data_IF_900134165941
#
_entry.id   IF_900134165941
#
_cell.length_a   1.000
_cell.length_b   1.000
_cell.length_c   1.000
_cell.angle_alpha   90.00
_cell.angle_beta   90.00
_cell.angle_gamma   90.00
#
_symmetry.space_group_name_H-M   'P 1'
#
loop_
_entity.id
_entity.type
_entity.pdbx_description
1 polymer ?
#
# COMPACT_ATOMS: atom_id res chain seq x y z
N UNK A 1 -1.90 4.80 -21.21
CA UNK A 1 -0.91 5.28 -19.34
C UNK A 1 -0.47 7.24 -20.32
N UNK A 2 -0.43 7.31 -21.27
CA UNK A 2 -0.75 8.98 -21.38
C UNK A 2 -1.86 9.70 -21.07
N UNK A 3 -3.33 8.97 -21.10
CA UNK A 3 -4.51 9.49 -21.00
C UNK A 3 -4.54 9.95 -19.15
N UNK A 4 -4.22 8.79 -18.42
CA UNK A 4 -3.96 8.63 -16.83
C UNK A 4 -2.82 9.56 -16.39
N UNK A 5 -1.41 10.01 -17.03
CA UNK A 5 -0.78 10.69 -16.95
C UNK A 5 -1.06 12.13 -16.88
N UNK A 6 -1.98 12.67 -18.18
CA UNK A 6 -2.46 13.91 -18.17
C UNK A 6 -3.65 14.36 -17.27
N UNK A 7 -4.58 13.16 -16.82
CA UNK A 7 -5.20 13.46 -15.76
C UNK A 7 -5.06 13.58 -14.36
N UNK A 8 -3.96 12.57 -13.86
CA UNK A 8 -3.34 12.92 -12.72
C UNK A 8 -2.29 14.76 -13.20
N UNK A 9 -1.99 14.95 -13.86
CA UNK A 9 -1.15 16.42 -14.11
C UNK A 9 -2.52 17.34 -13.62
N UNK A 10 -3.62 16.99 -14.65
CA UNK A 10 -4.49 18.39 -15.01
C UNK A 10 -5.38 18.56 -13.29
N UNK A 11 -5.12 17.69 -12.67
CA UNK A 11 -5.81 17.83 -11.38
C UNK A 11 -5.02 17.99 -10.21
N UNK A 12 -3.69 17.99 -10.20
CA UNK A 12 -2.80 17.60 -9.28
C UNK A 12 -1.72 19.40 -9.37
N UNK A 13 -1.78 19.58 -10.42
CA UNK A 13 -1.23 21.05 -10.80
C UNK A 13 -1.64 22.36 -10.05
N UNK A 14 -3.08 22.18 -10.40
CA UNK A 14 -3.89 23.17 -10.05
C UNK A 14 -4.22 23.54 -8.88
N UNK A 15 -4.39 22.31 -8.15
CA UNK A 15 -4.56 21.93 -6.73
C UNK A 15 -3.14 22.36 -6.03
N UNK A 16 -2.68 22.28 -6.31
CA UNK A 16 -0.97 22.91 -6.03
C UNK A 16 -0.30 24.24 -6.37
N UNK A 17 -0.88 24.80 -7.06
CA UNK A 17 -0.96 25.98 -6.84
C UNK A 17 -1.84 26.82 -5.90
N UNK A 18 -2.94 26.33 -5.58
CA UNK A 18 -4.33 26.46 -4.91
C UNK A 18 -3.21 26.31 -3.23
N UNK A 19 -2.80 25.24 -3.10
CA UNK A 19 -2.13 24.90 -1.80
C UNK A 19 -1.18 25.88 -1.33
N UNK A 20 -0.11 25.91 -2.20
CA UNK A 20 0.64 27.34 -2.15
C UNK A 20 0.12 28.48 -2.04
N UNK A 21 -0.81 28.76 -2.77
CA UNK A 21 -1.01 30.29 -2.39
C UNK A 21 -1.92 30.23 -1.13
N UNK A 22 -2.43 28.91 -0.62
CA UNK A 22 -3.38 29.28 0.99
C UNK A 22 -2.12 29.02 1.96
N UNK A 23 -0.98 28.29 1.63
CA UNK A 23 0.21 28.68 3.03
C UNK A 23 0.88 29.84 2.93
N UNK A 24 1.02 30.61 1.58
CA UNK A 24 1.80 31.78 1.61
C UNK A 24 0.68 32.64 2.44
N UNK A 25 -0.49 32.73 2.35
CA UNK A 25 -1.15 33.30 2.93
C UNK A 25 -1.56 33.24 4.42
N UNK A 26 -1.81 32.20 4.76
CA UNK A 26 -1.58 31.72 6.10
C UNK A 26 -0.11 32.53 6.68
N UNK A 27 1.25 32.23 6.39
CA UNK A 27 2.54 32.33 6.65
C UNK A 27 2.78 33.92 7.12
N UNK A 28 1.66 34.75 5.92
CA UNK A 28 2.19 36.21 5.80
C UNK A 28 0.95 36.45 7.19
N UNK A 29 0.04 35.45 7.45
CA UNK A 29 -0.79 36.28 8.78
C UNK A 29 -0.05 35.64 10.30
N UNK A 30 0.70 34.89 10.15
CA UNK A 30 1.41 34.54 11.64
C UNK A 30 2.39 35.81 11.88
N UNK A 31 2.68 36.64 11.14
CA UNK A 31 3.60 38.18 11.69
C UNK A 31 2.49 38.98 12.25
N UNK A 32 0.61 38.92 11.65
CA UNK A 32 0.15 39.91 12.52
C UNK A 32 -0.96 39.59 13.03
N UNK A 33 -0.90 39.65 14.46
CA UNK A 33 -1.64 39.14 15.49
C UNK A 33 -3.06 40.35 15.34
N UNK A 34 -4.20 38.99 15.38
CA UNK A 34 -5.01 39.80 15.94
C UNK A 34 -6.17 40.64 15.34
N UNK A 35 -6.82 40.61 14.25
CA UNK A 35 -8.24 41.20 13.92
C UNK A 35 -8.76 40.10 14.07
N UNK A 36 -9.86 40.36 14.47
CA UNK A 36 -11.37 38.96 14.11
C UNK A 36 -11.51 38.70 12.84
N UNK A 37 -11.14 37.30 12.48
CA UNK A 37 -11.14 36.89 11.00
C UNK A 37 -12.49 37.51 10.44
N UNK A 38 -12.38 38.11 9.66
CA UNK A 38 -14.11 38.09 8.71
C UNK A 38 -14.01 36.37 8.05
N UNK A 39 -15.75 36.25 8.44
CA UNK A 39 -15.78 34.98 8.27
C UNK A 39 -15.71 34.32 7.41
N UNK A 40 -15.71 35.20 5.90
CA UNK A 40 -15.31 34.37 4.78
C UNK A 40 -14.25 33.61 4.85
N UNK A 41 -13.07 34.30 5.25
CA UNK A 41 -11.76 33.55 5.47
C UNK A 41 -11.83 32.22 6.17
N UNK A 42 -12.22 32.08 7.11
CA UNK A 42 -12.98 30.69 7.81
C UNK A 42 -13.43 29.78 7.31
N UNK A 43 -14.46 30.45 6.36
CA UNK A 43 -14.83 29.35 5.12
C UNK A 43 -13.89 28.80 4.02
N UNK A 44 -12.97 29.81 3.95
CA UNK A 44 -11.97 29.68 2.62
C UNK A 44 -11.04 28.53 3.35
N UNK A 45 -10.75 29.16 4.24
CA UNK A 45 -9.50 28.14 5.29
C UNK A 45 -9.98 26.51 5.64
N UNK A 46 -11.22 26.63 6.27
CA UNK A 46 -12.08 25.35 6.24
C UNK A 46 -12.41 24.55 4.88
N UNK A 47 -12.69 25.09 3.87
CA UNK A 47 -13.17 24.55 2.50
C UNK A 47 -11.67 23.85 1.99
N UNK A 48 -10.36 24.80 2.63
CA UNK A 48 -8.86 24.07 1.87
C UNK A 48 -8.15 23.15 2.57
N UNK A 49 -8.98 23.32 3.95
CA UNK A 49 -8.70 21.99 4.83
C UNK A 49 -9.03 20.76 4.36
N UNK A 50 -10.29 20.93 4.04
CA UNK A 50 -11.14 19.95 4.00
C UNK A 50 -11.08 19.48 2.34
N UNK A 51 -10.71 20.06 1.45
CA UNK A 51 -10.28 19.48 0.19
C UNK A 51 -8.97 19.04 0.19
N UNK A 52 -8.00 19.28 0.98
CA UNK A 52 -6.17 18.68 1.48
C UNK A 52 -6.90 16.77 1.93
N UNK A 53 -7.86 17.39 2.84
CA UNK A 53 -7.93 16.30 3.27
C UNK A 53 -8.90 15.30 2.40
N UNK A 54 -9.38 15.34 1.63
CA UNK A 54 -10.29 14.95 0.65
C UNK A 54 -9.36 14.22 -0.97
N UNK A 55 -8.14 15.09 -0.90
CA UNK A 55 -7.39 14.85 -1.82
C UNK A 55 -5.98 13.92 -1.34
N UNK A 56 -6.21 14.22 -0.62
CA UNK A 56 -5.18 12.75 0.44
C UNK A 56 -6.05 11.34 0.38
N UNK A 57 -7.46 11.26 0.73
CA UNK A 57 -8.47 9.94 0.66
C UNK A 57 -8.50 9.77 -0.50
N UNK A 58 -8.27 10.36 -2.16
CA UNK A 58 -8.42 10.15 -3.49
C UNK A 58 -7.06 9.91 -3.90
N UNK A 59 -6.04 10.03 -3.14
CA UNK A 59 -4.61 9.84 -3.67
C UNK A 59 -4.31 8.63 -3.26
N UNK A 60 -5.15 7.84 -2.14
CA UNK A 60 -4.67 6.59 -1.24
C UNK A 60 -5.49 5.38 -2.44
N UNK A 61 -6.86 6.02 -2.55
CA UNK A 61 -7.75 5.88 -3.54
C UNK A 61 -7.18 4.76 -4.65
N UNK A 62 -6.60 5.69 -5.21
CA UNK A 62 -5.96 6.02 -6.41
C UNK A 62 -4.30 5.04 -6.09
N UNK A 63 -3.97 5.04 -5.38
CA UNK A 63 -2.96 4.24 -5.32
C UNK A 63 -3.16 2.86 -5.14
N UNK A 64 -4.45 2.45 -4.08
CA UNK A 64 -5.06 1.08 -4.00
C UNK A 64 -6.20 0.44 -5.52
N UNK A 65 -6.41 1.33 -6.24
CA UNK A 65 -6.63 1.10 -7.42
C UNK A 65 -5.89 0.42 -8.13
N UNK A 66 -5.58 1.47 -8.48
CA UNK A 66 -4.14 2.26 -9.79
C UNK A 66 -3.11 0.64 -9.52
N UNK A 67 -2.80 0.73 -8.16
CA UNK A 67 -1.65 -0.58 -8.53
C UNK A 67 -2.25 -2.11 -8.66
N UNK A 68 -3.90 -2.45 -7.73
CA UNK A 68 -4.53 -3.30 -8.53
C UNK A 68 -4.60 -3.68 -9.88
N UNK A 69 -5.04 -2.89 -10.20
CA UNK A 69 -5.25 -2.88 -11.99
C UNK A 69 -3.86 -3.03 -12.74
N UNK A 70 -2.86 -2.35 -12.42
CA UNK A 70 -1.40 -2.48 -12.54
C UNK A 70 -0.79 -3.62 -12.65
N UNK A 71 -1.03 -4.63 -11.51
CA UNK A 71 -0.52 -6.04 -11.28
C UNK A 71 -1.31 -6.52 -11.93
N UNK A 72 -2.66 -6.31 -12.42
CA UNK A 72 -3.55 -7.39 -12.85
C UNK A 72 -3.52 -7.35 -14.53
N UNK A 73 -2.66 -6.38 -14.87
CA UNK A 73 -2.64 -6.24 -16.13
C UNK A 73 -0.87 -6.77 -16.80
N UNK A 74 0.32 -6.24 -15.68
CA UNK A 74 1.27 -6.92 -15.75
C UNK A 74 1.40 -8.48 -15.15
N UNK A 75 1.08 -9.20 -14.74
CA UNK A 75 0.68 -10.80 -14.48
C UNK A 75 -0.46 -11.08 -14.96
N UNK A 76 -1.39 -10.87 -16.01
CA UNK A 76 -2.16 -11.14 -16.72
C UNK A 76 -3.29 -12.33 -15.70
N UNK A 77 -3.69 -11.73 -14.87
CA UNK A 77 -4.47 -12.29 -13.68
C UNK A 77 -5.45 -12.64 -14.35
N UNK A 78 -6.29 -11.91 -15.00
CA UNK A 78 -7.63 -11.69 -16.08
C UNK A 78 -8.55 -11.95 -14.47
N UNK A 79 -8.25 -10.89 -13.01
CA UNK A 79 -9.39 -10.88 -12.42
C UNK A 79 -9.98 -9.17 -12.37
N UNK A 80 -11.23 -9.88 -11.68
CA UNK A 80 -12.12 -8.85 -11.04
C UNK A 80 -11.77 -8.03 -9.91
N UNK A 81 -11.26 -6.57 -10.12
CA UNK A 81 -10.82 -5.40 -9.26
C UNK A 81 -11.34 -6.06 -7.62
N UNK A 82 -12.66 -6.13 -7.29
CA UNK A 82 -13.44 -6.57 -6.11
C UNK A 82 -12.67 -7.76 -5.30
N UNK A 83 -12.40 -8.79 -6.56
CA UNK A 83 -11.81 -9.90 -5.91
C UNK A 83 -10.37 -10.04 -5.54
N UNK A 84 -9.77 -8.99 -6.63
CA UNK A 84 -8.26 -8.77 -6.05
C UNK A 84 -8.42 -7.78 -4.81
N UNK A 85 -8.80 -7.19 -4.35
CA UNK A 85 -8.94 -6.20 -3.27
C UNK A 85 -9.12 -7.23 -2.03
N UNK A 86 -10.31 -8.10 -2.23
CA UNK A 86 -10.81 -8.93 -0.90
C UNK A 86 -9.48 -9.72 -0.83
N UNK A 87 -8.68 -10.49 -1.65
CA UNK A 87 -7.79 -11.34 -1.86
C UNK A 87 -6.51 -10.65 -1.17
N UNK A 88 -6.28 -9.60 -1.26
CA UNK A 88 -5.20 -8.72 -0.88
C UNK A 88 -5.68 -8.09 0.87
N UNK A 89 -6.85 -8.21 1.05
CA UNK A 89 -7.17 -8.00 2.85
C UNK A 89 -6.77 -9.20 3.15
N UNK A 90 -7.42 -10.41 2.79
CA UNK A 90 -6.96 -11.77 3.38
C UNK A 90 -5.59 -12.18 3.50
N UNK A 91 -4.32 -11.88 2.45
CA UNK A 91 -3.26 -12.01 2.68
C UNK A 91 -2.22 -11.09 3.18
N UNK A 92 -2.72 -9.87 3.43
CA UNK A 92 -2.60 -8.62 4.46
C UNK A 92 -2.92 -9.27 5.95
N UNK A 93 -3.82 -9.56 5.92
CA UNK A 93 -4.44 -10.12 7.54
C UNK A 93 -3.40 -11.09 7.73
N UNK A 94 -3.49 -11.93 7.11
CA UNK A 94 -2.41 -13.25 7.39
C UNK A 94 -1.27 -12.84 7.68
N UNK A 95 -0.77 -12.09 6.75
CA UNK A 95 0.74 -11.49 6.87
C UNK A 95 1.16 -10.74 7.81
N UNK A 96 -0.16 -10.64 9.03
CA UNK A 96 0.61 -9.72 10.12
C UNK A 96 -0.16 -10.79 11.26
N UNK A 97 -0.95 -11.18 11.28
CA UNK A 97 -1.16 -12.44 12.50
C UNK A 97 -0.51 -13.34 12.69
N UNK A 98 -0.68 -14.44 11.07
CA UNK A 98 -0.10 -15.62 11.29
C UNK A 98 1.16 -15.81 10.88
N UNK A 99 1.54 -14.99 10.10
CA UNK A 99 3.23 -14.60 9.47
C UNK A 99 3.92 -15.49 10.95
N UNK A 100 4.20 -14.38 11.85
CA UNK A 100 4.91 -13.85 12.99
C UNK A 100 4.75 -15.33 13.11
N UNK A 101 3.10 -15.47 13.74
CA UNK A 101 3.28 -16.85 14.31
C UNK A 101 4.28 -18.26 13.94
N UNK A 102 4.06 -18.46 12.51
CA UNK A 102 4.33 -19.21 11.79
C UNK A 102 6.07 -18.70 12.29
N UNK A 103 6.65 -18.18 11.63
CA UNK A 103 8.00 -17.59 11.83
C UNK A 103 8.77 -17.89 13.25
N UNK A 104 8.02 -17.70 14.08
CA UNK A 104 8.71 -17.77 15.53
C UNK A 104 8.39 -19.42 15.97
N UNK A 105 7.76 -20.18 15.72
CA UNK A 105 7.53 -21.57 15.35
C UNK A 105 8.84 -22.34 15.19
N UNK A 106 8.96 -21.84 13.36
CA UNK A 106 9.99 -22.63 12.73
C UNK A 106 11.19 -22.06 13.10
N UNK A 107 11.54 -20.86 13.36
CA UNK A 107 12.53 -20.53 14.13
C UNK A 107 13.09 -21.30 15.37
N UNK A 108 11.68 -21.71 16.76
CA UNK A 108 12.63 -22.50 17.25
C UNK A 108 13.12 -23.84 17.16
N UNK A 109 12.03 -24.14 16.00
CA UNK A 109 12.59 -25.69 15.51
C UNK A 109 14.09 -25.81 14.55
N UNK A 110 14.05 -25.14 14.28
CA UNK A 110 15.28 -24.54 12.78
C UNK A 110 16.62 -24.31 13.42
N UNK A 111 16.01 -23.02 14.07
CA UNK A 111 17.31 -22.36 14.66
C UNK A 111 17.35 -20.71 13.31
N UNK A 112 17.84 -20.17 13.38
CA UNK A 112 18.49 -18.97 12.97
C UNK A 112 19.25 -19.55 11.59
N UNK A 113 18.79 -19.97 10.22
CA UNK A 113 20.11 -19.95 9.42
C UNK A 113 19.09 -19.94 8.19
N UNK A 114 19.99 -20.24 6.28
CA UNK A 114 19.55 -20.53 5.19
C UNK A 114 18.09 -21.52 5.33
N UNK A 115 17.92 -22.54 6.19
CA UNK A 115 17.16 -23.24 5.77
C UNK A 115 15.65 -23.11 6.41
N UNK A 116 15.66 -22.33 7.55
CA UNK A 116 14.56 -21.37 8.20
C UNK A 116 13.70 -20.26 7.04
N UNK A 117 14.43 -19.45 6.43
CA UNK A 117 14.00 -18.66 4.80
C UNK A 117 13.55 -19.47 4.18
N UNK A 118 14.14 -20.85 3.63
CA UNK A 118 13.07 -21.96 2.91
C UNK A 118 12.01 -22.45 3.17
N UNK A 119 12.13 -22.91 4.44
CA UNK A 119 11.05 -23.53 5.10
C UNK A 119 9.81 -22.64 5.65
N UNK A 120 9.90 -21.33 5.91
CA UNK A 120 8.84 -20.41 5.83
C UNK A 120 8.10 -19.79 4.58
N UNK A 121 9.10 -19.80 3.45
CA UNK A 121 8.63 -19.60 2.39
C UNK A 121 7.92 -20.87 1.22
N UNK A 122 8.07 -21.90 1.71
CA UNK A 122 7.47 -22.79 1.08
C UNK A 122 5.71 -23.21 1.89
N UNK A 123 5.85 -22.61 3.63
CA UNK A 123 4.44 -22.48 4.15
C UNK A 123 3.66 -21.88 3.88
N UNK A 124 4.39 -20.47 3.51
CA UNK A 124 3.33 -19.22 2.55
C UNK A 124 2.83 -19.35 1.71
N UNK A 125 3.94 -20.61 0.68
CA UNK A 125 3.48 -20.71 -0.39
C UNK A 125 2.09 -21.28 -0.60
N UNK A 126 2.11 -22.44 0.00
CA UNK A 126 1.03 -23.13 0.23
C UNK A 126 -0.18 -23.09 1.27
N UNK A 127 0.00 -21.65 1.98
CA UNK A 127 -0.90 -20.87 2.68
C UNK A 127 -1.53 -20.28 1.14
N UNK A 128 -0.56 -19.56 0.96
CA UNK A 128 -1.54 -18.15 -0.53
C UNK A 128 -2.27 -19.29 -1.40
N UNK A 129 -1.18 -20.08 -1.53
CA UNK A 129 -2.26 -21.26 -3.05
C UNK A 129 -3.51 -21.73 -2.33
N UNK A 130 -3.73 -22.24 -0.85
CA UNK A 130 -5.38 -22.24 0.09
C UNK A 130 -6.12 -21.50 -0.29
N UNK A 131 -5.38 -19.71 0.41
CA UNK A 131 -6.04 -18.57 0.19
C UNK A 131 -6.35 -18.53 -1.16
N UNK A 132 -6.21 -18.72 -2.58
CA UNK A 132 -6.32 -18.54 -4.05
C UNK A 132 -7.41 -19.59 -3.88
N UNK A 133 -7.61 -20.65 -3.38
CA UNK A 133 -8.39 -22.15 -4.30
C UNK A 133 -9.80 -21.73 -3.33
N UNK A 134 -9.67 -21.01 -1.99
CA UNK A 134 -10.96 -20.59 -1.08
C UNK A 134 -11.52 -19.38 -2.45
N UNK A 135 -11.21 -18.71 -3.09
CA UNK A 135 -11.42 -17.56 -3.79
C UNK A 135 -12.09 -17.56 -5.11
N UNK A 136 -11.76 -19.69 -5.76
CA UNK A 136 -11.89 -19.80 -6.76
C UNK A 136 -11.31 -19.35 -7.90
N UNK A 137 -10.17 -18.90 -7.77
CA UNK A 137 -8.93 -18.59 -8.82
C UNK A 137 -8.61 -19.48 -9.73
N UNK A 138 -8.43 -19.43 -11.30
CA UNK A 138 -8.11 -20.50 -11.93
C UNK A 138 -6.57 -20.77 -11.37
N UNK A 139 -6.04 -21.53 -11.85
CA UNK A 139 -4.77 -22.96 -11.37
C UNK A 139 -3.22 -21.79 -11.38
N UNK A 140 -3.65 -21.32 -13.19
CA UNK A 140 -2.68 -20.64 -13.28
C UNK A 140 -2.45 -19.03 -12.41
N UNK A 141 -3.54 -18.60 -12.34
CA UNK A 141 -3.41 -17.03 -11.94
C UNK A 141 -2.99 -17.15 -10.36
N UNK A 142 -3.36 -18.81 -9.70
CA UNK A 142 -3.54 -18.95 -8.40
C UNK A 142 -1.76 -19.13 -8.03
N UNK A 143 -1.26 -20.23 -8.43
CA UNK A 143 0.47 -19.94 -9.03
C UNK A 143 0.86 -19.10 -8.74
N UNK A 144 0.60 -18.07 -10.30
CA UNK A 144 1.17 -16.71 -10.41
C UNK A 144 1.24 -15.84 -9.25
N UNK A 145 -0.27 -16.04 -8.43
CA UNK A 145 -0.55 -14.94 -7.44
C UNK A 145 0.65 -15.30 -6.14
N UNK A 146 0.08 -16.93 -6.13
CA UNK A 146 0.86 -16.96 -5.08
C UNK A 146 2.87 -17.26 -4.34
N UNK A 147 3.20 -16.84 -5.65
CA UNK A 147 4.50 -17.31 -6.44
C UNK A 147 4.46 -15.61 -5.87
N UNK A 148 4.33 -14.88 -6.48
CA UNK A 148 4.70 -12.94 -6.31
C UNK A 148 4.30 -12.60 -4.86
N UNK A 149 3.70 -13.12 -4.34
CA UNK A 149 3.33 -12.39 -2.84
C UNK A 149 4.78 -13.29 -2.04
N UNK A 150 4.69 -14.57 -1.97
CA UNK A 150 5.99 -15.62 -1.43
C UNK A 150 7.39 -14.51 -2.01
N UNK A 151 7.63 -14.31 -2.85
CA UNK A 151 8.77 -13.99 -3.30
C UNK A 151 8.92 -12.31 -2.67
N UNK A 152 7.77 -11.99 -2.81
CA UNK A 152 8.21 -10.12 -2.05
C UNK A 152 8.25 -10.28 -0.64
N UNK A 153 7.49 -11.29 -0.10
CA UNK A 153 7.83 -11.56 1.53
C UNK A 153 9.39 -11.98 1.58
N UNK A 154 9.80 -12.83 0.76
CA UNK A 154 11.79 -13.59 0.89
C UNK A 154 12.24 -12.37 0.80
N UNK A 155 11.99 -11.42 -0.13
CA UNK A 155 12.69 -10.03 -0.36
C UNK A 155 12.78 -9.32 1.01
N UNK A 156 12.02 -8.98 1.69
CA UNK A 156 11.78 -8.26 3.04
C UNK A 156 12.84 -9.16 4.15
N UNK A 157 12.34 -10.79 4.12
CA UNK A 157 13.18 -11.35 4.62
C UNK A 157 14.46 -11.68 4.93
N UNK A 158 15.15 -11.43 3.78
CA UNK A 158 16.26 -11.62 3.49
C UNK A 158 17.30 -9.93 3.99
N UNK A 159 16.14 -9.24 3.64
CA UNK A 159 17.09 -8.27 4.14
C UNK A 159 16.99 -7.59 5.51
N UNK A 160 15.90 -8.30 6.77
CA UNK A 160 15.58 -8.13 7.57
C UNK A 160 16.80 -9.32 8.41
N UNK A 161 17.04 -10.19 7.64
CA UNK A 161 18.12 -10.74 8.30
C UNK A 161 19.93 -10.43 7.73
N UNK A 162 19.74 -10.11 6.56
CA UNK A 162 21.32 -8.84 6.58
C UNK A 162 21.27 -7.95 7.18
N UNK A 163 20.37 -7.61 7.53
CA UNK A 163 20.41 -6.14 8.06
C UNK A 163 20.98 -6.35 9.89
N UNK A 164 20.37 -7.54 10.58
CA UNK A 164 20.28 -7.71 11.38
C UNK A 164 21.84 -8.45 12.15
N UNK A 165 22.39 -9.18 10.96
CA UNK A 165 23.68 -9.37 10.96
C UNK A 165 25.04 -8.82 10.81
N UNK A 166 24.53 -7.29 10.29
CA UNK A 166 25.53 -6.47 10.06
C UNK A 166 25.56 -5.51 11.50
N UNK A 167 24.50 -5.85 12.77
CA UNK A 167 24.89 -5.29 13.92
C UNK A 167 24.98 -5.95 15.39
N UNK A 168 25.50 -6.91 14.40
CA UNK A 168 26.74 -8.10 15.44
C UNK A 168 27.87 -8.04 14.98
#
# INVERSE_FOLDING_TARGET
MIKIIVLFFSIFVPIAVVFFWFMTYQTKKEEKEQEQEPFYIKIITSSAISFILTLVLMFFIFIVFGSATFANSLLNLDLDIKRMLLISIVIVGYSLVLDHFFFNIIKYIIGINYMLLITISIIRFLIFLSIGLFFSLNYNTNIILACAFVILLLLVDIYNVTSKKKND
#
